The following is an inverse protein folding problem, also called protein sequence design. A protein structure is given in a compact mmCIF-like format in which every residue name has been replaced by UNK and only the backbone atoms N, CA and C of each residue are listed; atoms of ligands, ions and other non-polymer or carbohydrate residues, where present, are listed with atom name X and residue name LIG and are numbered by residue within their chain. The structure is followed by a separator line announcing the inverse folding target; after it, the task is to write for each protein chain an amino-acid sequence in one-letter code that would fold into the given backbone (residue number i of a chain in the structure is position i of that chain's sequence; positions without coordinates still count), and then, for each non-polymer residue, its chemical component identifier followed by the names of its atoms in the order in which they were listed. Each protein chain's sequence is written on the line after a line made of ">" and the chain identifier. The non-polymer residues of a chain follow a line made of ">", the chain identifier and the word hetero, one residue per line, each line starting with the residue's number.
data_IF_304365411609
#
_entry.id   IF_304365411609
#
_cell.length_a   1.000
_cell.length_b   1.000
_cell.length_c   1.000
_cell.angle_alpha   90.00
_cell.angle_beta   90.00
_cell.angle_gamma   90.00
#
_symmetry.space_group_name_H-M   'P 1'
#
loop_
_entity.id
_entity.type
_entity.pdbx_description
1 polymer ?
#
# COMPACT_ATOMS: atom_id res chain seq x y z
N UNK A 1 0.20 -8.34 -80.34
CA UNK A 1 1.69 -7.82 -79.79
C UNK A 1 0.88 -7.04 -78.49
N UNK A 2 1.38 -7.45 -76.76
CA UNK A 2 0.97 -6.87 -75.68
C UNK A 2 1.89 -8.12 -74.86
N UNK A 3 3.15 -7.29 -74.46
CA UNK A 3 4.39 -7.88 -74.06
C UNK A 3 3.75 -7.54 -72.36
N UNK A 4 3.07 -8.81 -71.50
CA UNK A 4 3.17 -8.70 -69.90
C UNK A 4 4.41 -8.68 -69.44
N UNK A 5 4.94 -7.57 -69.56
CA UNK A 5 6.06 -7.00 -67.99
C UNK A 5 5.64 -8.24 -66.76
N UNK A 6 6.27 -9.17 -66.35
CA UNK A 6 6.03 -9.77 -65.14
C UNK A 6 6.85 -9.36 -64.08
N UNK A 7 6.06 -8.26 -63.08
CA UNK A 7 6.60 -7.99 -62.05
C UNK A 7 7.15 -8.99 -60.81
N UNK A 8 8.37 -9.76 -60.96
CA UNK A 8 8.91 -9.99 -59.70
C UNK A 8 8.57 -9.20 -58.98
N UNK A 9 7.36 -9.73 -57.94
CA UNK A 9 7.18 -9.14 -56.46
C UNK A 9 7.96 -9.96 -55.48
N UNK A 10 9.07 -8.81 -54.98
CA UNK A 10 10.00 -9.17 -54.14
C UNK A 10 9.09 -10.09 -53.18
N UNK A 11 9.92 -11.21 -52.57
CA UNK A 11 9.48 -11.96 -52.06
C UNK A 11 10.37 -11.75 -50.15
N UNK A 12 10.87 -11.08 -50.23
CA UNK A 12 11.54 -9.98 -48.88
C UNK A 12 11.00 -8.97 -48.15
N UNK A 13 10.95 -9.32 -46.72
CA UNK A 13 10.15 -7.87 -46.31
C UNK A 13 10.85 -6.95 -46.22
N UNK A 14 10.77 -5.55 -46.57
CA UNK A 14 10.56 -4.65 -47.13
C UNK A 14 11.77 -3.65 -45.92
N UNK A 15 11.68 -4.21 -44.87
CA UNK A 15 12.20 -3.30 -43.83
C UNK A 15 13.26 -4.39 -43.25
N UNK A 16 13.34 -5.59 -42.80
CA UNK A 16 14.25 -6.26 -42.49
C UNK A 16 15.31 -7.43 -43.52
N UNK A 17 14.69 -7.34 -44.76
CA UNK A 17 15.04 -8.12 -45.94
C UNK A 17 15.03 -9.55 -45.71
N UNK A 18 13.94 -10.12 -44.87
CA UNK A 18 14.01 -11.86 -44.97
C UNK A 18 12.94 -11.94 -45.85
N UNK A 19 13.35 -13.40 -46.42
CA UNK A 19 12.95 -13.63 -47.61
C UNK A 19 13.27 -15.55 -47.05
N UNK A 20 11.91 -16.60 -47.25
CA UNK A 20 12.45 -17.69 -46.90
C UNK A 20 13.55 -18.54 -48.17
N UNK A 21 13.98 -17.99 -49.03
CA UNK A 21 14.36 -18.35 -50.17
C UNK A 21 15.99 -17.88 -50.10
N UNK A 22 16.40 -17.20 -49.35
CA UNK A 22 17.86 -16.15 -48.91
C UNK A 22 18.58 -16.79 -48.21
N UNK A 23 18.23 -17.57 -47.32
CA UNK A 23 18.60 -18.26 -46.18
C UNK A 23 19.74 -19.47 -46.54
N UNK A 24 19.46 -20.10 -47.43
CA UNK A 24 20.83 -21.27 -48.21
C UNK A 24 22.07 -20.52 -48.17
N UNK A 25 22.69 -21.51 -46.80
CA UNK A 25 24.03 -21.36 -46.61
C UNK A 25 24.53 -21.97 -48.45
N UNK A 26 26.10 -21.11 -48.44
CA UNK A 26 26.65 -21.69 -49.32
C UNK A 26 27.10 -22.97 -48.67
N UNK A 27 27.23 -24.14 -49.45
CA UNK A 27 27.29 -25.33 -49.65
C UNK A 27 28.78 -25.31 -49.70
N UNK A 28 29.68 -25.35 -48.43
CA UNK A 28 31.40 -25.85 -49.17
C UNK A 28 31.70 -27.14 -49.74
N UNK A 29 32.11 -26.66 -51.04
CA UNK A 29 33.23 -27.38 -51.52
C UNK A 29 32.71 -29.35 -51.20
N UNK A 30 32.28 -30.10 -51.67
CA UNK A 30 32.13 -31.89 -50.95
C UNK A 30 33.37 -32.10 -50.30
N UNK A 31 34.47 -31.73 -50.93
CA UNK A 31 35.71 -32.33 -50.28
C UNK A 31 36.45 -32.46 -49.50
N UNK A 32 35.92 -32.43 -48.38
CA UNK A 32 36.23 -32.33 -46.90
C UNK A 32 37.45 -32.88 -46.53
N UNK A 33 37.63 -34.11 -47.32
CA UNK A 33 39.15 -34.94 -47.12
C UNK A 33 40.34 -34.59 -47.54
N UNK A 34 40.21 -33.66 -49.20
CA UNK A 34 41.22 -32.78 -49.56
C UNK A 34 41.70 -31.47 -48.95
N UNK A 35 40.77 -30.91 -48.26
CA UNK A 35 40.97 -30.09 -47.08
C UNK A 35 41.70 -30.54 -46.29
N UNK A 36 41.20 -32.07 -45.14
CA UNK A 36 41.69 -32.06 -44.17
C UNK A 36 43.14 -32.47 -44.58
N UNK A 37 43.58 -32.98 -45.53
CA UNK A 37 44.78 -33.75 -46.09
C UNK A 37 45.51 -31.94 -46.48
N UNK A 38 45.14 -30.91 -46.54
CA UNK A 38 46.11 -29.68 -46.87
C UNK A 38 46.35 -29.64 -45.97
N UNK A 39 45.29 -29.25 -44.42
CA UNK A 39 45.59 -28.75 -43.14
C UNK A 39 46.58 -29.63 -42.33
N UNK A 40 46.60 -31.28 -43.00
CA UNK A 40 47.68 -31.98 -41.91
C UNK A 40 49.06 -32.02 -42.72
N UNK A 41 49.45 -31.80 -44.08
CA UNK A 41 50.53 -32.30 -44.85
C UNK A 41 51.53 -30.42 -45.26
N UNK A 42 50.91 -29.37 -44.75
CA UNK A 42 51.21 -28.57 -45.01
C UNK A 42 51.48 -28.35 -46.76
N UNK A 43 51.12 -29.59 -47.81
CA UNK A 43 51.19 -28.87 -49.08
C UNK A 43 50.47 -27.89 -49.84
N UNK A 44 50.85 -27.62 -51.10
CA UNK A 44 50.08 -26.31 -51.49
C UNK A 44 48.73 -26.54 -52.59
N UNK A 45 47.90 -25.89 -52.28
CA UNK A 45 46.78 -26.46 -53.15
C UNK A 45 47.05 -26.68 -54.27
N UNK A 46 46.45 -27.47 -54.64
CA UNK A 46 46.64 -27.70 -57.10
C UNK A 46 45.58 -26.23 -57.29
N UNK A 47 46.69 -25.99 -58.43
CA UNK A 47 45.44 -24.66 -59.02
C UNK A 47 43.97 -24.46 -59.22
N UNK A 48 43.84 -25.82 -59.67
CA UNK A 48 42.18 -26.29 -58.96
C UNK A 48 41.62 -26.13 -57.98
N UNK A 49 42.16 -26.51 -56.94
CA UNK A 49 41.68 -26.48 -55.18
C UNK A 49 41.90 -24.83 -55.21
N UNK A 50 42.66 -24.20 -55.72
CA UNK A 50 42.94 -22.77 -55.57
C UNK A 50 41.77 -21.90 -56.17
N UNK A 51 41.36 -22.17 -57.60
CA UNK A 51 39.94 -21.51 -57.51
C UNK A 51 39.26 -22.01 -56.79
N UNK A 52 38.64 -23.07 -56.86
CA UNK A 52 37.51 -23.63 -55.91
C UNK A 52 37.73 -22.72 -54.81
N UNK A 53 38.35 -22.68 -54.18
CA UNK A 53 38.62 -22.32 -52.73
C UNK A 53 38.43 -20.88 -52.64
N UNK A 54 38.76 -20.15 -53.71
CA UNK A 54 38.99 -18.56 -53.66
C UNK A 54 37.84 -18.24 -53.76
N UNK A 55 36.44 -18.94 -55.12
CA UNK A 55 34.93 -18.86 -55.21
C UNK A 55 34.35 -19.09 -53.87
N UNK A 56 34.67 -19.96 -53.21
CA UNK A 56 33.89 -19.99 -52.08
C UNK A 56 34.23 -19.21 -51.23
N UNK A 57 35.60 -18.75 -50.64
CA UNK A 57 35.85 -17.65 -49.98
C UNK A 57 35.15 -16.30 -49.91
N UNK A 58 35.18 -15.89 -51.39
CA UNK A 58 34.11 -14.89 -51.97
C UNK A 58 33.01 -14.89 -51.65
N UNK A 59 32.43 -16.08 -52.01
CA UNK A 59 31.12 -16.36 -52.14
C UNK A 59 30.73 -16.12 -50.22
N UNK A 60 31.39 -16.89 -50.07
CA UNK A 60 31.15 -17.22 -48.40
C UNK A 60 31.34 -15.52 -47.70
N UNK A 61 32.76 -14.90 -47.61
CA UNK A 61 32.11 -13.41 -47.10
C UNK A 61 31.56 -12.87 -47.88
N UNK A 62 30.56 -12.80 -48.87
CA UNK A 62 29.51 -11.79 -49.36
C UNK A 62 28.48 -12.36 -48.88
N UNK A 63 27.94 -13.23 -48.60
CA UNK A 63 26.86 -14.02 -47.80
C UNK A 63 27.47 -13.52 -46.07
N UNK A 64 27.77 -13.64 -45.46
CA UNK A 64 28.22 -12.73 -44.19
C UNK A 64 28.37 -11.34 -44.49
N UNK A 65 28.62 -10.72 -44.96
CA UNK A 65 28.49 -9.05 -44.76
C UNK A 65 26.77 -8.81 -45.23
N UNK A 66 26.12 -9.94 -46.33
CA UNK A 66 24.87 -9.93 -45.97
C UNK A 66 24.32 -10.14 -44.94
N UNK A 67 24.54 -11.29 -44.16
CA UNK A 67 24.14 -11.46 -42.88
C UNK A 67 23.91 -10.83 -41.92
N UNK A 68 25.38 -10.13 -41.74
CA UNK A 68 25.32 -9.01 -40.98
C UNK A 68 24.51 -8.09 -41.04
N UNK A 69 24.65 -7.39 -42.25
CA UNK A 69 23.61 -6.16 -42.42
C UNK A 69 21.83 -6.28 -42.17
N UNK A 70 21.68 -7.90 -42.42
CA UNK A 70 20.37 -8.65 -41.57
C UNK A 70 20.28 -8.31 -39.89
N UNK A 71 21.23 -8.86 -39.52
CA UNK A 71 21.20 -8.60 -37.79
C UNK A 71 21.30 -7.33 -37.78
N UNK A 72 22.07 -6.41 -38.48
CA UNK A 72 21.74 -5.40 -38.04
C UNK A 72 20.43 -4.64 -38.29
N UNK A 73 19.59 -4.52 -39.20
CA UNK A 73 18.20 -4.19 -39.48
C UNK A 73 17.01 -4.80 -38.55
N UNK A 74 17.57 -5.97 -38.66
CA UNK A 74 17.05 -6.69 -37.14
C UNK A 74 16.77 -5.86 -35.74
N UNK A 75 18.11 -6.23 -35.18
CA UNK A 75 18.37 -5.26 -33.97
C UNK A 75 17.72 -4.01 -34.04
N UNK A 76 17.97 -2.98 -35.31
CA UNK A 76 17.47 -1.70 -35.61
C UNK A 76 15.54 -1.79 -35.20
N UNK A 77 15.28 -2.44 -35.90
CA UNK A 77 13.83 -2.86 -35.80
C UNK A 77 13.65 -3.30 -34.87
N UNK A 78 13.76 -4.32 -33.97
CA UNK A 78 13.52 -4.73 -32.31
C UNK A 78 13.50 -3.38 -31.63
N UNK A 79 14.77 -3.17 -31.60
CA UNK A 79 15.50 -1.47 -30.40
C UNK A 79 14.06 -0.66 -30.59
N UNK A 80 13.68 -0.22 -32.20
CA UNK A 80 12.48 0.72 -32.93
C UNK A 80 11.07 0.46 -32.02
N UNK A 81 10.79 -0.99 -31.63
CA UNK A 81 9.64 -1.63 -31.28
C UNK A 81 9.47 -1.41 -29.98
N UNK A 82 11.04 -1.89 -28.94
CA UNK A 82 10.81 -2.08 -27.47
C UNK A 82 10.38 -0.34 -27.48
N UNK A 83 10.91 0.47 -28.19
CA UNK A 83 11.25 1.79 -27.59
C UNK A 83 9.40 2.36 -28.02
N UNK A 84 8.70 1.64 -29.48
CA UNK A 84 7.36 2.01 -28.91
C UNK A 84 6.51 1.38 -28.25
N UNK A 85 6.80 -0.01 -28.07
CA UNK A 85 5.93 -0.58 -26.84
C UNK A 85 5.95 0.16 -25.32
N UNK A 86 7.38 0.67 -25.30
CA UNK A 86 7.19 1.09 -24.44
C UNK A 86 6.63 2.59 -24.07
N UNK A 87 6.67 3.47 -24.93
CA UNK A 87 5.93 4.88 -25.19
C UNK A 87 4.69 4.76 -25.10
N UNK A 88 3.96 3.65 -25.91
CA UNK A 88 2.87 3.07 -25.92
C UNK A 88 2.49 2.86 -24.23
N UNK A 89 2.90 2.08 -23.54
CA UNK A 89 2.35 1.66 -22.23
C UNK A 89 2.62 2.49 -21.04
N UNK A 90 3.29 3.27 -21.46
CA UNK A 90 3.58 4.70 -20.46
C UNK A 90 2.26 5.57 -20.96
N UNK A 91 1.83 5.83 -22.17
CA UNK A 91 1.08 6.70 -22.68
C UNK A 91 -0.35 5.72 -22.16
N UNK A 92 -0.73 4.45 -22.13
CA UNK A 92 -1.71 4.22 -21.55
C UNK A 92 -1.91 3.92 -20.00
N UNK A 93 -0.92 4.16 -19.23
CA UNK A 93 -0.55 4.28 -18.16
C UNK A 93 -1.13 5.91 -17.62
N UNK A 94 -0.58 6.51 -18.60
CA UNK A 94 -1.10 8.15 -18.00
C UNK A 94 -2.50 8.42 -18.45
N UNK A 95 -2.81 8.03 -19.41
CA UNK A 95 -4.54 7.78 -19.32
C UNK A 95 -5.50 6.82 -18.50
N UNK A 96 -4.90 5.62 -18.17
CA UNK A 96 -5.65 5.31 -17.02
C UNK A 96 -5.46 6.10 -15.57
N UNK A 97 -4.72 6.78 -15.20
CA UNK A 97 -4.56 7.48 -14.15
C UNK A 97 -5.73 8.43 -13.98
N UNK A 98 -6.22 8.74 -14.57
CA UNK A 98 -7.27 10.04 -14.25
C UNK A 98 -8.83 9.27 -14.42
N UNK A 99 -8.54 8.30 -15.24
CA UNK A 99 -9.81 7.62 -15.90
C UNK A 99 -10.14 6.32 -13.89
N UNK A 100 -8.86 6.24 -13.24
CA UNK A 100 -9.27 5.38 -12.11
C UNK A 100 -10.55 5.85 -11.17
N UNK A 101 -11.14 4.44 -11.21
CA UNK A 101 -12.64 4.49 -10.43
C UNK A 101 -12.80 5.42 -9.71
N UNK A 102 -11.52 5.68 -8.51
CA UNK A 102 -11.77 6.38 -7.20
C UNK A 102 -12.02 7.94 -7.59
N UNK A 103 -11.28 8.54 -8.68
CA UNK A 103 -11.24 9.84 -8.73
C UNK A 103 -12.93 10.39 -9.74
N UNK A 104 -13.68 9.29 -9.85
CA UNK A 104 -15.51 9.87 -10.09
C UNK A 104 -16.11 8.83 -8.80
N UNK A 105 -15.80 8.46 -8.15
CA UNK A 105 -16.18 8.28 -6.79
C UNK A 105 -16.75 9.44 -5.94
N UNK A 106 -18.30 9.62 -5.69
CA UNK A 106 -18.76 10.40 -5.04
C UNK A 106 -17.95 10.44 -3.60
N UNK A 107 -18.42 12.07 -2.86
CA UNK A 107 -17.46 12.24 -2.18
C UNK A 107 -18.03 11.15 -0.89
N UNK A 108 -19.45 11.60 -0.93
CA UNK A 108 -20.45 10.93 0.46
C UNK A 108 -19.71 9.19 0.20
N UNK A 109 -19.82 8.50 -0.76
CA UNK A 109 -18.77 7.32 -0.91
C UNK A 109 -17.83 6.75 -0.76
N UNK A 110 -16.99 8.15 -0.68
CA UNK A 110 -15.47 8.10 0.25
C UNK A 110 -15.90 8.86 1.93
N UNK A 111 -16.51 9.00 1.95
CA UNK A 111 -17.24 9.31 3.38
C UNK A 111 -17.38 7.85 4.31
N UNK A 112 -18.44 7.24 4.05
CA UNK A 112 -19.06 5.85 3.89
C UNK A 112 -17.56 5.06 4.33
N UNK A 113 -16.79 4.96 3.33
CA UNK A 113 -15.53 4.09 3.15
C UNK A 113 -14.97 4.30 4.66
N UNK A 114 -14.39 6.13 4.65
CA UNK A 114 -13.45 6.37 5.80
C UNK A 114 -14.11 6.04 6.93
N UNK A 115 -15.51 6.07 7.07
CA UNK A 115 -16.48 5.68 8.30
C UNK A 115 -16.35 4.40 8.69
N UNK A 116 -16.28 3.13 7.55
CA UNK A 116 -16.52 2.02 8.60
C UNK A 116 -14.72 1.67 8.64
N UNK A 117 -13.96 2.48 7.54
CA UNK A 117 -12.23 2.26 7.68
C UNK A 117 -11.54 2.54 9.20
N UNK A 118 -12.69 3.62 9.78
CA UNK A 118 -12.40 3.93 11.23
C UNK A 118 -12.99 3.00 11.84
N UNK A 119 -13.71 1.90 11.73
CA UNK A 119 -14.34 0.94 12.18
C UNK A 119 -15.53 1.08 13.17
N UNK A 120 -16.33 2.15 12.63
CA UNK A 120 -17.90 2.57 13.55
C UNK A 120 -18.80 1.69 13.49
N UNK A 121 -18.51 0.28 12.34
CA UNK A 121 -19.75 -0.60 11.99
C UNK A 121 -19.18 -1.12 13.14
N UNK A 122 -18.23 -1.50 13.96
CA UNK A 122 -17.79 -2.38 14.95
C UNK A 122 -18.48 -1.95 16.48
N UNK A 123 -19.02 -2.86 16.99
CA UNK A 123 -19.31 -2.56 18.42
C UNK A 123 -18.02 -2.21 19.28
N UNK A 124 -18.21 -0.62 19.98
CA UNK A 124 -17.28 0.05 20.19
C UNK A 124 -16.23 -0.80 21.27
N UNK A 125 -16.49 -2.01 21.66
CA UNK A 125 -15.84 -2.83 22.65
C UNK A 125 -15.11 -3.73 21.70
N UNK A 126 -15.84 -4.17 20.55
CA UNK A 126 -14.76 -5.28 19.64
C UNK A 126 -13.18 -4.19 18.59
N UNK A 127 -14.17 -2.71 18.61
CA UNK A 127 -12.74 -2.04 17.92
C UNK A 127 -11.82 -1.78 18.93
N UNK A 128 -12.27 -1.80 20.54
CA UNK A 128 -11.06 -1.32 21.33
C UNK A 128 -9.94 -2.47 21.19
N UNK A 129 -10.28 -3.62 20.86
CA UNK A 129 -9.16 -4.94 21.38
C UNK A 129 -8.27 -4.84 19.81
N UNK A 130 -8.74 -4.49 18.38
CA UNK A 130 -8.54 -4.76 17.17
C UNK A 130 -7.88 -3.44 16.55
N UNK A 131 -8.03 -2.13 17.03
CA UNK A 131 -7.78 -0.80 16.30
C UNK A 131 -6.68 -0.37 16.67
N UNK A 132 -5.75 0.22 15.63
CA UNK A 132 -4.42 1.11 16.09
C UNK A 132 -4.74 1.71 16.99
N UNK A 133 -3.37 2.31 17.47
CA UNK A 133 -3.47 3.48 18.44
C UNK A 133 -3.96 4.74 17.41
N UNK A 134 -4.51 5.72 17.93
CA UNK A 134 -5.39 6.76 17.67
C UNK A 134 -3.66 7.74 17.37
N UNK A 135 -3.32 8.03 17.83
CA UNK A 135 -1.61 8.67 16.86
C UNK A 135 -0.88 8.08 16.56
N UNK A 136 -1.18 7.18 16.18
CA UNK A 136 0.00 6.10 15.39
C UNK A 136 -0.60 6.84 13.75
N UNK A 137 0.08 7.63 12.87
CA UNK A 137 -0.31 8.02 11.55
C UNK A 137 0.02 7.24 10.60
N UNK A 138 -0.17 6.11 10.62
CA UNK A 138 -0.02 4.85 9.75
C UNK A 138 -1.50 4.58 9.83
N UNK A 139 -2.63 4.57 10.46
CA UNK A 139 -3.96 4.25 10.27
C UNK A 139 -5.13 5.04 9.99
N UNK A 140 -5.63 4.89 9.86
CA UNK A 140 -6.93 6.18 9.86
C UNK A 140 -7.48 6.51 11.37
N UNK A 141 -7.57 7.58 11.16
CA UNK A 141 -8.09 8.66 9.78
C UNK A 141 -7.02 9.48 9.45
N UNK A 142 -5.42 9.11 9.47
CA UNK A 142 -4.73 10.27 9.25
C UNK A 142 -3.86 9.80 8.26
N UNK A 143 -4.44 8.33 7.74
CA UNK A 143 -3.70 7.68 6.13
C UNK A 143 -4.46 8.51 5.39
N UNK A 144 -5.94 8.49 5.48
CA UNK A 144 -6.60 9.00 4.65
C UNK A 144 -6.55 10.56 3.93
N UNK A 145 -5.61 11.15 4.64
CA UNK A 145 -5.17 12.90 4.76
C UNK A 145 -3.98 12.60 3.88
N UNK A 146 -3.42 11.67 3.56
CA UNK A 146 -1.81 11.72 3.00
C UNK A 146 -1.59 10.86 1.62
N UNK A 147 -3.09 10.62 1.30
CA UNK A 147 -3.59 9.64 -0.52
C UNK A 147 -3.88 11.01 -1.01
N UNK A 148 -4.63 11.84 -1.31
CA UNK A 148 -4.66 12.99 -2.29
C UNK A 148 -5.05 14.39 -1.54
N UNK A 149 -5.31 15.20 -2.30
CA UNK A 149 -6.03 16.61 -1.92
C UNK A 149 -7.39 16.19 -0.98
N UNK A 150 -8.11 15.36 -2.08
CA UNK A 150 -9.54 15.29 -2.37
C UNK A 150 -9.84 14.67 -0.86
N UNK A 151 -9.17 13.45 -0.57
CA UNK A 151 -9.21 12.82 0.29
C UNK A 151 -8.59 13.35 1.66
N UNK A 152 -8.05 14.46 1.69
CA UNK A 152 -7.41 14.86 3.21
C UNK A 152 -8.63 16.26 3.03
N UNK A 153 -9.17 16.62 1.87
CA UNK A 153 -10.25 17.48 2.81
C UNK A 153 -11.45 17.03 3.23
N UNK A 154 -12.19 15.75 2.68
CA UNK A 154 -13.52 14.52 3.59
C UNK A 154 -12.97 14.42 4.84
N UNK A 155 -11.79 13.92 5.01
CA UNK A 155 -11.15 13.73 6.38
C UNK A 155 -11.32 14.88 7.21
N UNK A 156 -10.94 16.20 6.78
CA UNK A 156 -11.33 17.29 7.61
C UNK A 156 -12.31 17.96 7.92
N UNK A 157 -13.51 17.33 7.24
CA UNK A 157 -14.77 18.01 6.67
C UNK A 157 -15.85 17.14 7.31
N UNK A 158 -15.17 15.63 7.89
CA UNK A 158 -15.74 14.95 8.53
C UNK A 158 -15.44 14.18 10.15
N UNK A 159 -15.84 15.34 11.33
CA UNK A 159 -15.44 15.07 12.79
C UNK A 159 -15.83 13.89 13.20
N UNK A 160 -16.63 12.92 12.81
CA UNK A 160 -17.05 11.79 13.08
C UNK A 160 -15.98 10.72 12.94
N UNK A 161 -15.02 10.91 12.12
CA UNK A 161 -13.94 9.99 11.80
C UNK A 161 -13.36 10.03 12.92
N UNK A 162 -13.13 11.17 13.96
CA UNK A 162 -12.04 11.40 15.16
C UNK A 162 -12.97 11.30 16.58
N UNK A 163 -13.87 10.45 16.48
CA UNK A 163 -14.50 10.29 17.64
C UNK A 163 -14.07 8.81 18.41
N UNK A 164 -13.55 8.21 18.09
CA UNK A 164 -12.65 6.85 18.58
C UNK A 164 -11.35 7.47 19.35
N UNK A 165 -11.02 7.52 20.57
CA UNK A 165 -10.17 7.79 20.73
C UNK A 165 -9.27 7.23 21.78
N UNK A 166 -8.03 6.41 21.24
CA UNK A 166 -7.29 5.25 21.91
C UNK A 166 -6.00 5.47 22.41
N UNK A 167 -6.07 5.27 23.57
CA UNK A 167 -4.74 5.73 24.44
C UNK A 167 -4.42 4.21 25.10
N UNK A 168 -3.38 3.89 24.29
CA UNK A 168 -3.03 2.41 24.81
C UNK A 168 -1.30 2.72 24.50
N UNK A 169 -0.97 2.47 26.13
CA UNK A 169 0.74 3.06 26.25
C UNK A 169 1.59 1.93 25.87
N UNK A 170 1.31 0.83 26.35
CA UNK A 170 2.15 0.02 25.49
C UNK A 170 2.50 -0.37 24.15
N UNK A 171 1.16 0.31 23.72
CA UNK A 171 1.09 0.39 22.01
C UNK A 171 1.60 1.65 21.06
N UNK A 172 1.70 2.33 21.86
CA UNK A 172 2.71 3.95 21.59
C UNK A 172 3.42 3.36 20.80
N UNK A 173 3.72 3.95 18.83
CA UNK A 173 4.70 4.04 18.80
C UNK A 173 6.36 4.30 19.40
N UNK A 174 7.08 3.72 19.55
CA UNK A 174 8.08 4.09 20.17
C UNK A 174 9.15 5.18 20.11
N UNK A 175 8.94 5.81 18.72
CA UNK A 175 9.57 7.25 18.61
C UNK A 175 8.78 8.35 19.42
N UNK A 176 7.43 8.17 19.55
CA UNK A 176 6.55 8.95 20.07
C UNK A 176 6.59 8.66 21.58
N UNK A 177 7.02 7.32 22.40
CA UNK A 177 7.41 7.54 23.81
C UNK A 177 8.68 8.81 23.94
N UNK A 178 9.96 8.82 23.19
CA UNK A 178 10.93 9.53 23.45
C UNK A 178 10.06 10.88 22.43
N UNK A 179 9.36 11.18 22.32
CA UNK A 179 8.84 12.39 22.16
C UNK A 179 7.17 12.69 22.95
N UNK A 180 7.20 12.48 23.89
CA UNK A 180 6.04 12.71 24.71
C UNK A 180 4.84 14.39 24.30
N UNK A 181 5.25 15.00 23.86
CA UNK A 181 5.21 16.58 23.07
C UNK A 181 4.72 16.32 21.81
N UNK A 182 5.22 15.64 21.02
CA UNK A 182 4.48 15.37 19.84
C UNK A 182 3.55 14.89 20.23
N UNK A 183 3.27 13.65 20.54
CA UNK A 183 1.97 12.60 20.93
C UNK A 183 1.14 13.25 21.37
N UNK A 184 1.02 14.67 22.55
CA UNK A 184 0.31 15.26 23.05
C UNK A 184 -0.39 16.10 22.00
N UNK A 185 0.56 16.83 21.05
CA UNK A 185 -0.01 17.57 19.99
C UNK A 185 -0.52 16.95 19.21
N UNK A 186 -0.27 15.51 18.49
CA UNK A 186 -1.29 14.72 18.06
C UNK A 186 -2.50 14.29 18.71
N UNK A 187 -2.69 14.07 19.41
CA UNK A 187 -4.10 14.05 20.39
C UNK A 187 -4.88 15.10 20.55
N UNK A 188 -4.13 16.53 20.85
CA UNK A 188 -4.86 17.56 20.78
C UNK A 188 -5.28 17.77 19.46
N UNK A 189 -4.54 17.77 18.13
CA UNK A 189 -5.49 18.01 17.08
C UNK A 189 -6.50 17.05 16.79
N UNK A 190 -6.48 15.30 17.18
CA UNK A 190 -7.73 14.76 17.08
C UNK A 190 -8.57 14.97 18.19
N UNK A 191 -8.52 15.45 19.26
CA UNK A 191 -9.75 16.08 19.72
C UNK A 191 -10.71 17.18 19.11
N UNK A 192 -9.39 18.22 18.67
CA UNK A 192 -10.06 19.06 17.68
C UNK A 192 -10.89 18.93 17.13
N UNK A 193 -10.27 17.91 16.08
CA UNK A 193 -10.95 17.55 14.93
C UNK A 193 -11.72 16.81 15.14
N UNK A 194 -12.24 16.40 16.35
CA UNK A 194 -13.89 15.56 16.38
C UNK A 194 -14.85 16.55 16.88
N UNK A 195 -14.48 18.18 16.96
CA UNK A 195 -15.09 19.09 17.34
C UNK A 195 -15.83 18.41 18.59
N UNK A 196 -16.87 19.14 18.72
CA UNK A 196 -17.97 18.99 19.82
C UNK A 196 -18.87 17.54 19.59
N UNK A 197 -18.80 16.32 18.80
CA UNK A 197 -19.32 15.29 18.53
C UNK A 197 -19.02 14.33 20.20
N UNK A 198 -19.79 13.26 20.57
CA UNK A 198 -19.68 12.55 21.33
C UNK A 198 -18.22 11.66 20.93
N UNK A 199 -17.78 11.28 21.86
CA UNK A 199 -16.10 10.45 22.27
C UNK A 199 -16.54 9.37 22.86
N UNK A 200 -15.81 7.97 22.17
CA UNK A 200 -15.99 6.69 22.63
C UNK A 200 -14.08 6.71 22.98
N UNK A 201 -13.99 6.95 24.37
CA UNK A 201 -12.47 6.76 24.94
C UNK A 201 -12.03 5.53 25.72
N UNK A 202 -10.71 5.04 24.98
CA UNK A 202 -10.52 4.38 25.45
C UNK A 202 -8.69 3.92 26.03
N UNK A 203 -8.89 3.61 27.41
CA UNK A 203 -7.37 4.40 28.17
C UNK A 203 -6.79 2.99 28.46
N UNK A 204 -5.62 2.70 28.47
CA UNK A 204 -4.52 1.37 28.97
C UNK A 204 -3.27 2.18 29.03
N UNK A 205 -3.41 1.89 30.74
CA UNK A 205 -2.06 2.22 31.06
C UNK A 205 -1.18 0.90 31.89
N UNK A 206 -0.13 0.68 31.45
CA UNK A 206 0.41 -0.43 32.05
C UNK A 206 1.00 -0.07 32.80
N UNK A 207 1.59 -0.68 34.53
CA UNK A 207 2.03 -0.96 35.73
C UNK A 207 3.04 -0.05 35.44
N UNK A 208 4.18 -0.52 34.47
CA UNK A 208 5.32 0.15 33.96
C UNK A 208 5.35 1.49 33.88
N UNK A 209 4.22 2.11 32.95
CA UNK A 209 4.44 3.39 33.01
C UNK A 209 4.33 4.59 33.40
N UNK A 210 4.82 5.88 33.50
CA UNK A 210 4.87 6.50 34.85
C UNK A 210 3.78 7.49 34.08
N UNK A 211 2.71 7.30 35.77
CA UNK A 211 1.73 8.59 35.28
C UNK A 211 2.37 9.71 35.31
N UNK A 212 3.19 10.57 35.94
CA UNK A 212 3.99 11.63 35.27
C UNK A 212 3.81 11.68 33.95
N UNK A 213 4.54 10.60 33.28
CA UNK A 213 4.52 10.90 31.56
C UNK A 213 3.06 10.86 31.28
N UNK A 214 1.98 10.50 31.83
CA UNK A 214 0.45 10.18 31.69
C UNK A 214 -0.20 11.56 31.75
N UNK A 215 0.20 12.29 32.43
CA UNK A 215 -0.61 13.42 32.74
C UNK A 215 -0.99 14.52 32.10
N UNK A 216 -0.15 14.69 31.30
CA UNK A 216 -0.40 15.61 29.96
C UNK A 216 -1.49 15.03 28.91
N UNK A 217 -1.28 13.34 28.62
CA UNK A 217 -2.46 12.79 28.15
C UNK A 217 -3.85 13.05 28.81
N UNK A 218 -3.42 13.12 29.68
CA UNK A 218 -5.61 12.82 30.34
C UNK A 218 -5.80 14.56 30.43
N UNK A 219 -5.01 15.44 30.95
CA UNK A 219 -5.39 16.74 31.17
C UNK A 219 -6.04 17.07 29.73
N UNK A 220 -5.68 16.74 28.84
CA UNK A 220 -6.14 16.84 27.41
C UNK A 220 -7.38 15.90 27.29
N UNK A 221 -7.54 14.70 27.18
CA UNK A 221 -8.58 13.82 27.36
C UNK A 221 -9.51 14.01 28.10
N UNK A 222 -9.19 13.86 29.27
CA UNK A 222 -10.31 15.28 30.71
C UNK A 222 -11.52 15.91 30.18
N UNK A 223 -10.03 17.27 29.87
CA UNK A 223 -10.59 18.40 29.43
C UNK A 223 -11.62 18.75 28.25
N UNK A 224 -12.08 17.01 27.58
CA UNK A 224 -13.42 16.53 26.88
C UNK A 224 -14.33 15.59 27.47
N UNK A 225 -14.05 15.44 28.70
CA UNK A 225 -15.18 14.29 29.46
C UNK A 225 -16.57 14.88 29.56
N UNK A 226 -16.64 15.77 29.42
CA UNK A 226 -18.29 16.56 29.57
C UNK A 226 -18.92 15.61 28.38
N UNK A 227 -18.30 15.16 26.70
CA UNK A 227 -19.08 14.86 25.71
C UNK A 227 -18.49 13.22 25.58
N UNK A 228 -18.07 12.63 26.54
CA UNK A 228 -17.49 10.81 26.52
C UNK A 228 -18.56 10.40 26.69
N UNK A 229 -19.44 9.19 25.48
CA UNK A 229 -20.73 8.45 25.94
C UNK A 229 -19.99 7.24 26.35
N UNK A 230 -18.88 6.61 25.77
CA UNK A 230 -18.55 5.31 26.04
C UNK A 230 -17.45 5.62 26.76
N UNK A 231 -16.64 5.01 28.08
CA UNK A 231 -15.54 4.88 28.44
C UNK A 231 -14.95 3.54 28.56
N UNK A 232 -13.91 3.47 28.21
CA UNK A 232 -13.81 1.44 28.64
C UNK A 232 -11.77 1.70 28.69
N UNK A 233 -11.50 1.31 29.87
CA UNK A 233 -10.62 0.84 30.46
C UNK A 233 -10.30 -0.47 30.59
N UNK A 234 -8.64 -0.32 30.18
CA UNK A 234 -7.66 -1.61 30.59
C UNK A 234 -7.75 -1.77 31.97
N UNK A 235 -7.51 -3.28 31.96
CA UNK A 235 -6.66 -3.35 33.65
C UNK A 235 -5.17 -3.11 33.72
N UNK A 236 -5.16 -1.72 35.02
CA UNK A 236 -4.15 -1.16 35.30
C UNK A 236 -4.23 -0.29 35.96
N UNK A 237 -3.34 0.44 36.51
CA UNK A 237 -3.41 1.76 37.66
C UNK A 237 -3.94 3.12 37.41
N UNK A 238 -4.99 3.17 36.75
CA UNK A 238 -5.24 4.84 36.03
C UNK A 238 -6.79 4.67 36.17
N UNK A 239 -7.43 3.37 36.64
CA UNK A 239 -8.80 3.20 37.12
C UNK A 239 -9.01 4.45 38.54
N UNK A 240 -8.66 4.22 39.53
CA UNK A 240 -8.66 4.72 40.60
C UNK A 240 -8.79 6.37 40.54
N UNK A 241 -7.52 7.23 39.49
CA UNK A 241 -7.49 8.11 39.56
C UNK A 241 -8.46 9.15 38.59
N UNK A 242 -8.96 8.55 37.37
CA UNK A 242 -9.98 9.05 36.51
C UNK A 242 -11.15 8.68 37.35
N UNK A 243 -11.46 7.66 38.11
CA UNK A 243 -12.69 7.67 39.14
C UNK A 243 -12.79 8.20 40.47
N UNK A 244 -11.70 9.14 41.05
CA UNK A 244 -12.06 10.41 41.60
C UNK A 244 -12.07 11.51 41.44
N UNK A 245 -12.56 11.39 40.36
CA UNK A 245 -13.14 12.90 39.47
C UNK A 245 -14.58 12.81 39.74
N UNK A 246 -15.30 13.90 40.27
CA UNK A 246 -16.85 13.96 40.61
C UNK A 246 -17.81 13.63 39.39
N UNK A 247 -18.53 12.67 39.70
CA UNK A 247 -19.56 12.66 38.79
C UNK A 247 -20.14 13.51 37.72
N UNK A 248 -20.08 14.57 38.11
CA UNK A 248 -20.36 15.67 37.59
C UNK A 248 -19.69 16.27 36.24
N UNK A 249 -18.32 15.24 36.41
CA UNK A 249 -17.51 15.83 35.25
C UNK A 249 -17.61 14.87 33.84
N UNK A 250 -18.58 14.03 33.78
CA UNK A 250 -18.86 13.10 32.80
C UNK A 250 -20.26 13.07 32.56
N UNK A 251 -21.32 14.10 32.39
CA UNK A 251 -22.46 14.54 31.66
C UNK A 251 -22.94 13.72 30.84
N UNK A 252 -22.37 13.15 29.42
CA UNK A 252 -22.34 12.70 28.65
C UNK A 252 -22.47 11.33 28.89
N UNK A 253 -21.57 10.53 29.61
CA UNK A 253 -20.61 9.68 29.39
C UNK A 253 -22.17 8.32 29.95
N UNK A 254 -22.78 7.47 29.00
CA UNK A 254 -23.70 6.46 29.13
C UNK A 254 -23.08 4.90 29.68
N UNK A 255 -22.22 4.63 29.13
CA UNK A 255 -21.34 3.43 29.14
C UNK A 255 -19.64 3.14 29.54
N UNK A 256 -19.65 2.20 31.07
CA UNK A 256 -18.33 2.01 31.36
C UNK A 256 -17.83 0.70 31.03
N UNK A 257 -16.75 0.26 30.34
CA UNK A 257 -16.31 -1.16 30.16
C UNK A 257 -14.72 -1.37 30.72
N UNK A 258 -14.50 -2.30 31.52
CA UNK A 258 -13.40 -2.89 31.71
C UNK A 258 -12.90 -4.28 31.49
N UNK A 259 -11.55 -4.61 31.03
CA UNK A 259 -11.22 -6.14 30.46
C UNK A 259 -9.46 -6.10 31.45
N UNK A 260 -9.60 -7.31 30.90
CA UNK A 260 -8.22 -8.27 31.32
C UNK A 260 -7.28 -7.47 30.39
N UNK A 261 -5.58 -8.12 30.43
CA UNK A 261 -5.03 -8.49 29.49
C UNK A 261 -4.95 -9.90 28.73
N UNK A 262 -5.30 -10.63 29.25
CA UNK A 262 -5.60 -12.26 28.36
C UNK A 262 -6.97 -12.09 27.57
N UNK A 263 -7.19 -11.32 27.40
CA UNK A 263 -8.85 -10.81 27.02
C UNK A 263 -9.92 -11.01 27.31
N UNK A 264 -10.04 -11.37 28.87
CA UNK A 264 -11.12 -12.15 29.41
C UNK A 264 -11.80 -10.47 29.88
N UNK A 265 -12.83 -10.52 30.35
CA UNK A 265 -14.06 -9.63 30.43
C UNK A 265 -13.25 -9.03 32.05
N UNK A 266 -13.16 -8.19 32.17
CA UNK A 266 -12.34 -7.71 33.65
C UNK A 266 -13.61 -7.37 34.57
N UNK A 267 -12.93 -7.65 35.44
CA UNK A 267 -13.87 -7.84 37.14
C UNK A 267 -13.92 -6.52 37.31
N UNK A 268 -15.08 -5.93 37.70
CA UNK A 268 -15.14 -4.30 38.62
C UNK A 268 -15.33 -4.94 39.59
N UNK A 269 -14.28 -4.96 40.36
CA UNK A 269 -14.09 -5.05 41.48
C UNK A 269 -14.03 -3.55 42.22
N UNK A 270 -14.70 -2.95 42.84
CA UNK A 270 -15.29 -2.18 43.60
C UNK A 270 -15.37 -0.68 42.56
N UNK A 271 -15.87 -0.29 41.93
CA UNK A 271 -16.41 1.10 41.69
C UNK A 271 -17.77 1.56 42.40
N UNK A 272 -17.33 2.46 43.20
CA UNK A 272 -18.40 3.28 44.14
C UNK A 272 -18.83 3.92 43.29
N UNK A 273 -20.09 3.93 42.86
CA UNK A 273 -20.72 4.86 41.70
C UNK A 273 -22.00 5.11 41.81
N UNK A 274 -22.25 5.60 42.82
CA UNK A 274 -23.94 5.67 43.31
C UNK A 274 -24.63 5.93 42.15
N UNK A 275 -24.25 6.62 41.00
CA UNK A 275 -25.11 6.98 39.65
C UNK A 275 -25.00 6.01 38.88
N UNK A 276 -24.37 4.85 39.22
CA UNK A 276 -23.82 3.71 37.90
C UNK A 276 -24.27 1.83 38.61
N UNK A 277 -25.26 1.64 37.86
CA UNK A 277 -25.70 -0.07 37.75
C UNK A 277 -24.42 -0.74 37.19
N UNK A 278 -24.10 -2.24 37.70
CA UNK A 278 -23.56 -3.39 37.00
C UNK A 278 -24.98 -3.53 36.66
N UNK A 279 -24.46 -4.27 34.89
CA UNK A 279 -25.48 -4.88 33.87
C UNK A 279 -26.04 -6.52 34.53
N UNK A 280 -24.63 -7.21 35.50
CA UNK A 280 -24.99 -8.26 36.35
C UNK A 280 -24.30 -8.38 37.10
N UNK A 281 -24.26 -9.83 37.79
CA UNK A 281 -23.56 -9.64 39.33
C UNK A 281 -21.95 -10.05 38.81
N UNK A 282 -21.62 -10.16 37.47
CA UNK A 282 -20.78 -10.82 36.90
C UNK A 282 -20.10 -9.97 35.84
N UNK A 283 -20.77 -8.43 35.97
CA UNK A 283 -20.41 -7.93 34.33
C UNK A 283 -19.18 -6.99 34.54
N UNK A 284 -18.49 -6.93 33.45
CA UNK A 284 -17.40 -5.91 32.83
C UNK A 284 -18.13 -4.59 32.36
N UNK A 285 -19.08 -4.32 32.37
CA UNK A 285 -19.78 -3.01 31.90
C UNK A 285 -20.84 -2.28 33.01
N UNK A 286 -21.11 -1.06 33.26
CA UNK A 286 -21.69 -0.36 33.80
C UNK A 286 -22.52 0.70 33.25
N UNK A 287 -23.88 0.66 32.96
CA UNK A 287 -24.54 2.11 32.83
C UNK A 287 -25.09 2.62 33.99
N UNK A 288 -25.25 4.12 33.18
CA UNK A 288 -25.39 5.09 34.42
C UNK A 288 -27.17 4.81 34.55
N UNK A 289 -27.84 5.22 35.33
CA UNK A 289 -28.76 5.14 36.26
C UNK A 289 -29.62 6.17 35.31
N UNK A 290 -30.85 5.65 34.21
CA UNK A 290 -31.26 7.19 34.23
C UNK A 290 -33.04 6.93 35.34
N UNK A 291 -32.74 7.68 36.20
CA UNK A 291 -33.85 8.34 37.38
C UNK A 291 -34.98 8.92 36.41
N UNK A 292 -35.97 7.70 36.19
CA UNK A 292 -36.92 8.21 34.99
C UNK A 292 -37.61 8.81 36.37
N UNK A 293 -37.99 9.92 36.27
CA UNK A 293 -39.22 10.80 37.09
C UNK A 293 -40.46 10.44 36.66
#
# INVERSE_FOLDING_TARGET
>A
MNTATNTVVSSACPQCGYSAQHDSTPVPPSDSARIDHLLSTNDHPTPQDAIVFHSFVADGESFLSHLDTRIASVRALLLKLEATKDNLTSAITSYKRPLHPMRRLPSEILEHIFFFGVGHDKLALSYSRSSPHSLDLRYPPWIYGRVCRRWKNVVYEMPSLWTRVKLQFDQLPKFLVKQLPLAQNLLSIYLRRSKGLSLSVYIRIPDWFSMDSAAGFFALVLSQSWRWSSLFLGSGQGLSDIMAISEDSFPSLEEIYTWNLDGSDGKIDSIDCHAWSCKDSQSTSLTRETIVT
#
